data_IF_528280897420
#
_entry.id   IF_528280897420
#
_cell.length_a   1.000
_cell.length_b   1.000
_cell.length_c   1.000
_cell.angle_alpha   90.00
_cell.angle_beta   90.00
_cell.angle_gamma   90.00
#
_symmetry.space_group_name_H-M   'P 1'
#
loop_
_entity.id
_entity.type
_entity.pdbx_description
1 polymer ?
#
# COMPACT_ATOMS: atom_id res chain seq x y z
N UNK A 1 25.25 -52.90 47.73
CA UNK A 1 26.45 -52.19 47.90
C UNK A 1 26.30 -50.46 47.51
N UNK A 2 26.37 -49.86 48.25
CA UNK A 2 26.26 -48.30 47.93
C UNK A 2 27.08 -47.22 47.25
N UNK A 3 26.73 -46.47 47.10
CA UNK A 3 27.75 -45.27 46.75
C UNK A 3 26.77 -43.90 46.45
N UNK A 4 26.81 -43.25 47.18
CA UNK A 4 26.09 -41.89 47.01
C UNK A 4 27.46 -40.71 46.77
N UNK A 5 26.58 -40.15 45.59
CA UNK A 5 27.27 -39.06 45.69
C UNK A 5 27.28 -37.26 45.81
N UNK A 6 27.06 -36.79 46.33
CA UNK A 6 26.88 -35.40 46.57
C UNK A 6 26.65 -34.31 45.98
N UNK A 7 26.08 -33.90 45.59
CA UNK A 7 26.13 -32.71 45.22
C UNK A 7 26.18 -31.24 45.83
N UNK A 8 27.02 -30.92 44.88
CA UNK A 8 27.19 -29.65 45.79
C UNK A 8 26.80 -28.82 45.19
N UNK A 9 25.70 -27.30 45.85
CA UNK A 9 24.70 -26.16 45.42
C UNK A 9 25.90 -25.17 45.40
N UNK A 10 25.50 -24.67 43.81
CA UNK A 10 26.07 -23.47 43.39
C UNK A 10 25.44 -21.86 44.34
N UNK A 11 25.49 -21.87 45.65
CA UNK A 11 25.08 -21.22 46.42
C UNK A 11 25.73 -20.79 47.37
N UNK A 12 27.26 -21.12 47.74
CA UNK A 12 27.77 -20.62 48.22
C UNK A 12 29.21 -19.52 48.55
N UNK A 13 29.14 -19.03 47.10
CA UNK A 13 30.33 -18.19 46.78
C UNK A 13 29.95 -16.80 47.02
N UNK A 14 29.35 -16.20 48.11
CA UNK A 14 29.05 -15.01 48.09
C UNK A 14 29.01 -14.25 49.92
N UNK A 15 30.40 -14.77 50.14
CA UNK A 15 29.96 -14.46 51.55
C UNK A 15 31.89 -14.02 52.01
N UNK A 16 32.45 -13.14 51.95
CA UNK A 16 33.76 -12.04 52.74
C UNK A 16 34.47 -11.72 51.80
N UNK A 17 34.30 -10.37 51.83
CA UNK A 17 35.21 -9.21 51.92
C UNK A 17 34.65 -7.97 52.81
N UNK A 18 34.82 -7.53 54.06
CA UNK A 18 34.65 -6.61 54.32
C UNK A 18 36.13 -5.56 54.78
N UNK A 19 36.01 -4.61 53.92
CA UNK A 19 36.72 -3.33 54.65
C UNK A 19 37.87 -2.46 53.83
N UNK A 20 37.61 -1.61 53.61
CA UNK A 20 38.05 -0.33 53.11
C UNK A 20 37.30 0.83 52.90
N UNK A 21 36.53 1.55 53.72
CA UNK A 21 35.66 3.07 53.32
C UNK A 21 36.89 3.76 52.53
N UNK A 22 37.45 4.35 51.59
CA UNK A 22 38.01 5.04 51.13
C UNK A 22 37.15 6.19 50.34
N UNK A 23 37.22 7.55 51.29
CA UNK A 23 36.25 8.51 50.61
C UNK A 23 37.06 9.15 49.46
N UNK A 24 36.39 8.42 48.52
CA UNK A 24 36.57 9.73 47.07
C UNK A 24 36.06 10.91 47.01
N UNK A 25 36.40 12.01 47.24
CA UNK A 25 36.00 13.44 46.91
C UNK A 25 34.97 13.15 45.17
N UNK A 26 33.35 13.36 45.77
CA UNK A 26 33.04 13.37 44.09
C UNK A 26 32.96 14.44 43.69
N UNK A 27 33.67 14.35 42.71
CA UNK A 27 33.72 15.59 41.99
C UNK A 27 32.43 15.42 40.97
N UNK A 28 31.62 17.14 40.85
CA UNK A 28 30.66 16.90 40.31
C UNK A 28 30.73 16.89 38.38
N UNK A 29 30.20 15.20 37.54
CA UNK A 29 30.63 14.83 36.70
C UNK A 29 29.41 16.10 36.00
N UNK A 30 29.32 17.09 35.44
CA UNK A 30 28.43 17.36 34.29
C UNK A 30 28.09 16.20 33.49
N UNK A 31 26.72 15.94 33.96
CA UNK A 31 25.88 15.26 33.01
C UNK A 31 25.78 15.91 31.19
N UNK A 32 26.84 15.39 30.66
CA UNK A 32 26.56 15.64 29.04
C UNK A 32 25.21 15.48 28.65
N UNK A 33 23.69 16.08 28.30
CA UNK A 33 22.92 15.95 27.94
C UNK A 33 22.65 15.73 26.78
N UNK A 34 22.02 14.35 26.96
CA UNK A 34 21.90 13.34 25.73
C UNK A 34 21.84 14.06 24.27
N UNK A 35 22.13 13.63 23.13
CA UNK A 35 21.85 14.48 22.08
C UNK A 35 20.50 14.48 22.11
N UNK A 36 19.77 15.24 21.22
CA UNK A 36 18.07 15.49 20.98
C UNK A 36 18.07 14.26 19.97
N UNK A 37 17.15 13.39 19.90
CA UNK A 37 17.09 12.18 18.39
C UNK A 37 16.71 12.97 17.47
N UNK A 38 17.68 12.48 16.44
CA UNK A 38 17.63 12.86 15.11
C UNK A 38 15.98 12.72 14.88
N UNK A 39 15.49 13.61 13.99
CA UNK A 39 13.77 13.56 13.43
C UNK A 39 13.86 12.10 12.81
N UNK A 40 12.85 11.03 13.39
CA UNK A 40 12.82 10.23 13.00
C UNK A 40 11.57 10.73 11.29
N UNK A 41 12.62 9.92 10.04
CA UNK A 41 11.68 10.17 8.65
C UNK A 41 10.26 10.15 8.79
N UNK A 42 9.10 10.59 8.10
CA UNK A 42 8.06 10.64 8.49
C UNK A 42 7.65 9.09 7.73
N UNK A 43 7.06 8.23 8.03
CA UNK A 43 6.51 6.86 7.49
C UNK A 43 5.79 6.78 6.20
N UNK A 44 5.32 6.06 5.65
CA UNK A 44 5.19 6.02 4.26
C UNK A 44 3.49 6.41 4.64
N UNK A 45 2.57 5.61 5.51
CA UNK A 45 1.60 5.60 6.02
C UNK A 45 1.54 7.35 6.10
N UNK A 46 2.15 7.85 6.97
CA UNK A 46 2.37 9.58 7.34
C UNK A 46 2.33 10.66 6.15
N UNK A 47 3.21 9.82 5.28
CA UNK A 47 3.25 10.43 3.98
C UNK A 47 1.59 10.42 3.39
N UNK A 48 1.16 9.33 3.31
CA UNK A 48 -0.03 9.03 3.06
C UNK A 48 -1.34 9.93 3.60
N UNK A 49 -1.45 10.28 5.21
CA UNK A 49 -2.26 10.75 5.77
C UNK A 49 -1.91 12.39 5.44
N UNK A 50 -0.53 12.78 5.41
CA UNK A 50 -0.58 14.29 4.70
C UNK A 50 -1.06 14.66 3.26
N UNK A 51 -0.98 13.53 2.42
CA UNK A 51 -1.79 13.73 1.44
C UNK A 51 -3.30 14.12 1.51
N UNK A 52 -4.00 12.74 2.38
CA UNK A 52 -5.40 13.16 2.62
C UNK A 52 -5.59 14.30 3.27
N UNK A 53 -4.31 15.09 4.18
CA UNK A 53 -5.08 16.62 4.66
C UNK A 53 -4.98 17.68 3.83
N UNK A 54 -4.44 17.26 2.47
CA UNK A 54 -3.90 18.89 1.57
C UNK A 54 -5.64 18.82 0.71
N UNK A 55 -5.88 20.39 0.64
CA UNK A 55 -6.56 20.62 0.31
C UNK A 55 -7.44 19.76 -1.65
N UNK A 56 -8.54 19.73 -1.34
CA UNK A 56 -9.02 19.24 -3.20
C UNK A 56 -8.68 17.80 -3.18
N UNK A 57 -9.21 17.55 -4.59
CA UNK A 57 -8.76 16.05 -4.36
C UNK A 57 -7.24 15.85 -5.28
N UNK A 58 -7.27 14.59 -5.44
CA UNK A 58 -5.80 14.13 -5.97
C UNK A 58 -5.92 13.00 -7.18
N UNK A 59 -5.90 13.59 -8.13
CA UNK A 59 -5.43 12.27 -9.61
C UNK A 59 -4.74 11.77 -9.13
N UNK A 60 -5.07 10.39 -9.38
CA UNK A 60 -3.92 9.13 -9.16
C UNK A 60 -4.42 8.61 -10.10
N UNK A 61 -2.73 7.58 -10.93
CA UNK A 61 -2.68 6.62 -12.14
C UNK A 61 -3.03 5.51 -11.14
N UNK A 62 -3.16 4.93 -11.77
CA UNK A 62 -3.46 3.44 -11.72
C UNK A 62 -2.15 2.56 -12.29
N UNK A 63 -1.13 1.97 -12.17
CA UNK A 63 -0.41 1.60 -12.43
C UNK A 63 -0.02 -0.04 -12.57
N UNK A 64 0.69 -0.66 -13.42
CA UNK A 64 1.07 -1.97 -13.27
C UNK A 64 1.95 -2.73 -13.46
N UNK A 65 3.19 -1.68 -13.77
CA UNK A 65 4.57 -2.58 -13.45
C UNK A 65 5.47 -1.19 -12.96
N UNK A 66 6.58 -1.53 -12.23
CA UNK A 66 7.38 -0.63 -11.77
C UNK A 66 7.78 0.55 -12.29
N UNK A 67 8.15 0.01 -13.64
CA UNK A 67 8.08 1.40 -14.92
C UNK A 67 7.06 2.44 -14.95
N UNK A 68 6.29 1.81 -15.01
CA UNK A 68 4.81 3.02 -15.32
C UNK A 68 4.94 3.81 -13.90
N UNK A 69 4.97 3.33 -13.05
CA UNK A 69 5.29 3.49 -11.39
C UNK A 69 6.50 4.84 -11.29
N UNK A 70 7.23 4.65 -11.86
CA UNK A 70 8.39 5.27 -12.04
C UNK A 70 7.99 6.91 -13.02
N UNK A 71 7.69 6.01 -13.70
CA UNK A 71 7.19 7.25 -15.09
C UNK A 71 5.92 8.51 -13.85
N UNK A 72 5.08 7.74 -13.74
CA UNK A 72 4.12 8.91 -12.50
C UNK A 72 4.68 9.66 -11.80
N UNK A 73 5.58 9.13 -10.92
CA UNK A 73 6.61 9.41 -9.83
C UNK A 73 6.73 10.80 -10.94
N UNK A 74 8.00 10.32 -11.74
CA UNK A 74 8.54 11.68 -12.61
C UNK A 74 7.84 12.68 -13.18
N UNK A 75 6.40 12.72 -13.93
CA UNK A 75 5.60 13.21 -13.77
C UNK A 75 4.93 14.65 -13.10
N UNK A 76 5.28 13.84 -11.50
CA UNK A 76 5.03 14.98 -10.81
C UNK A 76 3.68 14.51 -9.90
N UNK A 77 3.00 12.69 -10.42
CA UNK A 77 1.95 12.79 -9.05
C UNK A 77 2.28 12.03 -7.86
N UNK A 78 1.87 12.44 -7.24
CA UNK A 78 1.93 12.72 -5.32
C UNK A 78 1.61 11.22 -4.95
N UNK A 79 0.87 10.36 -5.45
CA UNK A 79 0.40 9.40 -4.72
C UNK A 79 0.45 8.18 -6.27
N UNK A 80 0.50 7.06 -6.13
CA UNK A 80 0.51 6.23 -7.18
C UNK A 80 -0.63 5.03 -6.39
N UNK A 81 -1.23 4.29 -7.25
CA UNK A 81 -2.06 3.43 -6.88
C UNK A 81 -1.61 1.93 -7.79
N UNK A 82 -1.25 0.39 -7.06
CA UNK A 82 -1.77 -0.58 -7.58
C UNK A 82 -2.70 -1.30 -7.40
N UNK A 83 -3.51 -1.75 -8.51
CA UNK A 83 -5.12 -2.12 -8.29
C UNK A 83 -4.78 -3.80 -8.62
N UNK A 84 -6.10 -4.56 -8.24
CA UNK A 84 -6.07 -6.06 -8.77
C UNK A 84 -6.41 -6.22 -9.78
N UNK A 85 -6.83 -5.55 -10.78
CA UNK A 85 -7.05 -5.62 -12.14
C UNK A 85 -6.02 -5.52 -12.87
N UNK A 86 -4.89 -4.32 -12.31
CA UNK A 86 -3.79 -4.28 -13.13
C UNK A 86 -2.74 -4.91 -13.15
N UNK A 87 -3.01 -5.72 -11.61
CA UNK A 87 -2.17 -6.99 -11.44
C UNK A 87 -2.03 -8.06 -12.28
N UNK A 88 -3.62 -8.02 -12.14
CA UNK A 88 -3.85 -9.59 -12.80
C UNK A 88 -4.02 -9.53 -14.37
N UNK A 89 -4.08 -8.38 -15.05
CA UNK A 89 -3.73 -8.55 -16.41
C UNK A 89 -2.31 -7.89 -16.61
N UNK A 90 -1.72 -7.24 -15.94
CA UNK A 90 -0.08 -7.01 -16.70
C UNK A 90 0.91 -7.82 -16.31
N UNK A 91 0.36 -8.61 -14.65
CA UNK A 91 1.69 -9.50 -14.14
C UNK A 91 1.13 -10.94 -14.53
N UNK A 92 -0.03 -11.34 -14.79
CA UNK A 92 -0.40 -12.59 -15.19
C UNK A 92 -1.32 -12.90 -16.33
N UNK A 93 -1.38 -12.27 -17.07
CA UNK A 93 -2.32 -12.69 -18.22
C UNK A 93 -3.61 -12.70 -17.77
N UNK A 94 -4.22 -12.57 -17.01
CA UNK A 94 -5.53 -12.97 -16.15
C UNK A 94 -6.26 -11.55 -16.41
N UNK A 95 -7.99 -11.85 -16.39
CA UNK A 95 -8.96 -10.71 -15.41
C UNK A 95 -8.71 -10.99 -14.16
N UNK A 96 -9.27 -9.73 -13.36
CA UNK A 96 -9.47 -9.77 -12.21
C UNK A 96 -10.64 -10.68 -11.64
N UNK A 97 -10.15 -11.58 -11.52
CA UNK A 97 -11.25 -13.25 -10.99
C UNK A 97 -11.29 -13.38 -10.03
N UNK A 98 -10.05 -12.54 -8.90
CA UNK A 98 -9.56 -13.31 -7.58
C UNK A 98 -9.19 -14.49 -7.39
N UNK A 99 -7.79 -14.71 -8.18
CA UNK A 99 -6.96 -15.75 -8.39
C UNK A 99 -5.67 -15.37 -7.70
N UNK A 100 -5.59 -13.75 -8.03
CA UNK A 100 -3.90 -13.26 -7.15
C UNK A 100 -3.97 -13.86 -5.77
N UNK A 101 -3.21 -14.56 -5.61
CA UNK A 101 -2.71 -14.54 -4.09
C UNK A 101 -2.33 -13.84 -3.41
N UNK A 102 -3.17 -13.71 -2.06
CA UNK A 102 -2.55 -11.94 -1.15
C UNK A 102 -0.96 -11.95 -1.18
N UNK A 103 -0.07 -13.41 -1.40
CA UNK A 103 1.52 -12.70 -1.18
C UNK A 103 1.87 -13.05 -2.51
N UNK A 104 1.36 -13.16 -3.69
CA UNK A 104 1.47 -12.17 -4.76
C UNK A 104 1.04 -11.04 -4.62
N UNK A 105 -0.04 -10.47 -4.14
CA UNK A 105 -0.26 -8.77 -4.55
C UNK A 105 0.75 -8.02 -3.42
N UNK A 106 0.73 -8.67 -2.11
CA UNK A 106 2.02 -8.23 -0.72
C UNK A 106 3.52 -7.72 -1.88
N UNK A 107 3.69 -9.35 -2.98
CA UNK A 107 5.40 -9.16 -3.77
C UNK A 107 5.43 -7.68 -4.60
N UNK A 108 4.46 -7.66 -5.17
CA UNK A 108 4.28 -6.93 -6.51
C UNK A 108 4.65 -5.53 -5.63
N UNK A 109 3.55 -5.34 -4.47
CA UNK A 109 3.62 -4.21 -4.20
C UNK A 109 4.45 -3.28 -3.22
N UNK A 110 5.13 -4.36 -2.42
CA UNK A 110 6.70 -3.76 -1.79
C UNK A 110 7.52 -4.08 -2.70
N UNK A 111 8.29 -4.57 -4.07
CA UNK A 111 8.79 -4.26 -4.61
C UNK A 111 8.58 -2.79 -5.58
N UNK A 112 7.29 -2.41 -6.07
CA UNK A 112 6.96 -1.40 -6.73
C UNK A 112 7.23 0.00 -5.57
N UNK A 113 6.41 -0.18 -3.44
CA UNK A 113 7.01 0.44 -3.06
C UNK A 113 8.43 1.03 -2.72
N UNK A 114 9.10 0.20 -2.80
CA UNK A 114 10.71 0.40 -2.89
C UNK A 114 11.83 0.95 -3.93
N UNK A 115 10.42 1.05 -4.80
CA UNK A 115 11.11 1.92 -6.23
C UNK A 115 10.48 3.24 -6.35
N UNK A 116 9.87 3.60 -5.49
CA UNK A 116 9.51 5.06 -5.53
C UNK A 116 9.21 6.13 -4.00
N UNK A 117 9.04 7.08 -3.89
CA UNK A 117 9.67 7.86 -2.99
C UNK A 117 8.19 8.85 -2.72
N UNK A 118 6.92 8.78 -3.20
CA UNK A 118 5.98 8.80 -3.48
C UNK A 118 4.83 7.59 -2.71
N UNK A 119 3.88 7.89 -1.76
CA UNK A 119 3.00 7.02 -1.37
C UNK A 119 1.99 6.02 -2.59
N UNK A 120 2.60 4.90 -2.01
CA UNK A 120 1.57 3.58 -2.79
C UNK A 120 0.31 2.61 -2.17
N UNK A 121 -0.54 3.06 -2.87
CA UNK A 121 -1.94 2.39 -1.97
C UNK A 121 -2.02 1.00 -3.04
N UNK A 122 -1.95 0.07 -2.51
CA UNK A 122 -1.84 -1.32 -2.84
C UNK A 122 -3.06 -1.83 -2.51
N UNK A 123 -3.62 -2.98 -3.29
CA UNK A 123 -4.86 -3.36 -3.43
C UNK A 123 -4.25 -4.99 -2.61
N UNK A 124 -5.24 -5.59 -2.05
CA UNK A 124 -5.15 -6.40 -1.26
C UNK A 124 -6.31 -7.60 -1.34
N UNK A 125 -7.14 -7.37 -1.99
CA UNK A 125 -8.47 -8.22 -2.15
C UNK A 125 -9.40 -8.06 -0.97
N UNK A 126 -9.77 -9.42 -0.63
CA UNK A 126 -10.36 -9.83 0.39
C UNK A 126 -9.50 -9.81 1.77
N UNK A 127 -8.47 -9.75 1.63
CA UNK A 127 -6.96 -9.89 2.49
C UNK A 127 -6.58 -11.21 2.54
N UNK A 128 -6.87 -12.36 2.31
CA UNK A 128 -6.45 -13.67 2.24
C UNK A 128 -7.43 -14.28 3.34
N UNK A 129 -8.22 -14.04 3.52
CA UNK A 129 -9.74 -14.71 3.62
C UNK A 129 -10.43 -14.33 5.26
N UNK A 130 -9.57 -14.35 6.20
CA UNK A 130 -10.48 -13.82 7.19
C UNK A 130 -9.16 -12.98 8.21
N UNK A 131 -9.09 -12.52 9.47
CA UNK A 131 -8.52 -11.51 10.12
C UNK A 131 -7.26 -11.92 10.45
N UNK A 132 -7.26 -13.09 10.83
CA UNK A 132 -5.43 -13.43 10.82
C UNK A 132 -4.66 -12.80 9.33
N UNK A 133 -5.06 -13.34 8.49
CA UNK A 133 -3.94 -13.30 7.27
C UNK A 133 -4.40 -12.15 7.04
N UNK A 134 -5.29 -11.34 6.74
CA UNK A 134 -4.86 -9.46 7.01
C UNK A 134 -4.09 -9.06 7.68
N UNK A 135 -3.85 -9.46 9.38
CA UNK A 135 -3.25 -9.05 9.92
C UNK A 135 -1.53 -9.89 9.36
N UNK A 136 -1.26 -10.47 9.45
CA UNK A 136 0.09 -11.13 8.50
C UNK A 136 0.42 -10.38 7.12
N UNK A 137 -0.50 -10.28 6.27
CA UNK A 137 -0.34 -9.25 5.25
C UNK A 137 -0.02 -7.65 5.57
N UNK A 138 -1.15 -7.22 6.04
CA UNK A 138 -0.76 -5.70 6.58
C UNK A 138 0.95 -5.70 7.44
N UNK A 139 1.38 -6.44 7.77
CA UNK A 139 2.81 -6.34 8.36
C UNK A 139 3.76 -6.95 7.64
N UNK A 140 3.71 -7.28 6.45
CA UNK A 140 4.19 -7.40 5.42
C UNK A 140 3.77 -6.31 4.25
N UNK A 141 2.86 -5.70 3.69
CA UNK A 141 3.03 -4.56 3.40
C UNK A 141 3.38 -3.28 4.12
N UNK A 142 3.05 -2.99 5.78
CA UNK A 142 3.92 -2.37 6.76
C UNK A 142 5.31 -2.37 6.08
N UNK A 143 5.86 -3.32 6.89
CA UNK A 143 7.26 -3.69 6.32
C UNK A 143 8.00 -3.41 5.37
N UNK A 144 7.09 -3.26 3.69
CA UNK A 144 7.75 -3.21 2.54
C UNK A 144 7.45 -1.78 2.19
N UNK A 145 7.44 -1.21 2.94
CA UNK A 145 6.87 0.46 2.62
C UNK A 145 5.65 1.08 2.22
N UNK A 146 4.59 -0.01 1.84
CA UNK A 146 3.23 0.16 1.08
C UNK A 146 2.78 1.56 2.49
N UNK A 147 2.00 2.41 1.67
CA UNK A 147 1.72 3.90 1.88
C UNK A 147 0.01 3.30 2.67
N UNK A 148 -0.64 2.66 1.95
CA UNK A 148 -1.76 2.80 2.11
C UNK A 148 -2.42 1.25 1.73
N UNK A 149 -3.41 0.62 2.38
CA UNK A 149 -3.88 -0.88 1.50
C UNK A 149 -5.40 -1.08 1.60
N UNK A 150 -5.73 -1.30 0.53
CA UNK A 150 -7.54 -1.26 0.39
C UNK A 150 -7.31 -3.06 0.45
N UNK A 151 -8.61 -2.87 1.68
CA UNK A 151 -9.28 -4.67 1.30
C UNK A 151 -10.63 -3.86 1.29
N UNK A 152 -11.30 -5.26 0.48
CA UNK A 152 -13.00 -5.12 -0.13
C UNK A 152 -13.41 -6.38 0.59
N UNK A 153 -14.47 -5.97 0.83
CA UNK A 153 -15.69 -7.04 1.35
C UNK A 153 -16.44 -7.93 0.20
N UNK A 154 -15.56 -8.10 -0.55
CA UNK A 154 -16.09 -9.00 -1.85
C UNK A 154 -14.84 -10.17 -1.60
N UNK A 155 -15.72 -11.68 -1.20
CA UNK A 155 -14.80 -12.93 -1.54
C UNK A 155 -14.81 -13.83 -2.46
N UNK A 156 -13.93 -14.72 -3.11
CA UNK A 156 -14.77 -15.73 -4.32
C UNK A 156 -14.09 -15.28 -5.58
N UNK A 157 -14.49 -15.93 -6.34
CA UNK A 157 -14.46 -15.48 -7.89
C UNK A 157 -15.18 -14.27 -8.43
N UNK A 158 -14.67 -13.56 -8.62
CA UNK A 158 -15.69 -11.92 -8.97
C UNK A 158 -14.16 -11.86 -10.70
N UNK A 159 -15.91 -10.71 -11.20
CA UNK A 159 -15.43 -10.51 -12.39
C UNK A 159 -15.70 -11.42 -13.71
N UNK A 160 -16.17 -12.84 -13.27
CA UNK A 160 -15.97 -13.52 -14.15
C UNK A 160 -17.05 -13.77 -15.44
N UNK A 161 -16.78 -13.69 -16.73
CA UNK A 161 -17.93 -12.89 -18.01
C UNK A 161 -18.78 -13.83 -17.39
N UNK A 162 -20.34 -13.65 -17.53
CA UNK A 162 -21.50 -14.82 -17.85
C UNK A 162 -21.46 -15.28 -15.90
N UNK A 163 -20.84 -14.88 -14.93
CA UNK A 163 -21.01 -15.73 -13.96
C UNK A 163 -21.13 -14.55 -13.05
N UNK A 164 -21.79 -15.63 -12.14
CA UNK A 164 -22.32 -14.43 -10.48
C UNK A 164 -21.08 -14.10 -10.17
N UNK A 165 -21.01 -12.67 -9.36
CA UNK A 165 -20.11 -12.08 -8.86
C UNK A 165 -19.85 -13.12 -7.54
N UNK A 166 -18.80 -12.72 -6.71
CA UNK A 166 -17.88 -13.82 -5.50
C UNK A 166 -19.35 -13.04 -4.43
N UNK A 167 -19.20 -13.32 -3.14
CA UNK A 167 -20.26 -13.28 -2.35
C UNK A 167 -19.34 -12.52 -1.08
N UNK A 168 -20.69 -11.64 -0.85
CA UNK A 168 -20.20 -10.11 0.40
C UNK A 168 -19.55 -11.04 1.36
N UNK A 169 -18.75 -10.52 1.82
CA UNK A 169 -18.33 -11.09 3.52
C UNK A 169 -19.18 -10.34 4.21
N UNK A 170 -19.23 -11.29 5.25
CA UNK A 170 -20.45 -10.98 6.49
C UNK A 170 -19.96 -9.11 7.48
N UNK A 171 -20.59 -8.68 7.75
CA UNK A 171 -20.45 -7.16 8.42
C UNK A 171 -19.33 -7.02 9.52
N UNK A 172 -19.91 -8.13 10.13
CA UNK A 172 -19.16 -7.95 11.58
C UNK A 172 -17.62 -8.93 10.88
N UNK A 173 -17.25 -9.74 10.15
CA UNK A 173 -15.89 -10.42 9.56
C UNK A 173 -15.51 -9.38 9.00
N UNK A 174 -15.76 -8.39 8.35
CA UNK A 174 -15.42 -7.54 7.44
C UNK A 174 -14.49 -6.12 8.64
N UNK A 175 -15.57 -5.87 9.45
CA UNK A 175 -14.95 -5.06 10.64
C UNK A 175 -13.73 -5.65 11.30
N UNK A 176 -13.94 -6.82 11.67
CA UNK A 176 -12.65 -7.75 12.38
C UNK A 176 -11.55 -7.22 11.41
N UNK A 177 -11.87 -7.64 10.68
CA UNK A 177 -10.45 -7.27 8.96
C UNK A 177 -9.94 -5.84 9.23
N UNK A 178 -10.84 -5.39 9.13
CA UNK A 178 -10.28 -3.72 9.66
C UNK A 178 -9.34 -3.23 10.60
N UNK A 179 -10.08 -3.60 11.84
CA UNK A 179 -9.28 -4.12 13.41
C UNK A 179 -7.80 -4.57 12.84
N UNK A 180 -7.96 -5.87 12.45
CA UNK A 180 -6.72 -6.67 12.43
C UNK A 180 -5.51 -5.62 11.57
N UNK A 181 -5.92 -5.28 10.60
CA UNK A 181 -5.24 -4.57 9.57
C UNK A 181 -4.51 -3.17 10.32
N UNK A 182 -5.33 -2.12 11.00
CA UNK A 182 -5.27 -0.84 12.08
C UNK A 182 -3.75 -1.82 12.78
N UNK A 183 -4.67 -2.96 14.03
CA UNK A 183 -3.74 -3.39 14.57
C UNK A 183 -1.96 -3.96 14.16
N UNK A 184 -2.57 -4.33 13.14
CA UNK A 184 -0.79 -5.03 12.28
C UNK A 184 -0.05 -3.54 11.96
N UNK A 185 -1.23 -2.38 11.77
CA UNK A 185 0.10 -1.59 10.91
C UNK A 185 0.49 -0.71 12.07
N UNK A 186 -0.44 -0.39 13.21
CA UNK A 186 0.48 0.20 14.47
C UNK A 186 0.43 1.70 13.87
N UNK A 187 0.95 2.34 15.00
CA UNK A 187 1.55 3.79 14.79
C UNK A 187 2.65 4.25 13.32
N UNK A 188 1.76 4.79 12.23
CA UNK A 188 2.64 5.28 11.06
C UNK A 188 2.43 4.04 10.34
N UNK A 189 1.95 3.41 10.58
CA UNK A 189 1.16 2.04 9.61
C UNK A 189 0.75 2.42 8.38
N UNK A 190 0.25 1.43 7.20
CA UNK A 190 -1.02 1.98 6.13
C UNK A 190 -1.70 2.51 6.40
N UNK A 191 -1.93 3.41 5.27
CA UNK A 191 -3.52 3.72 5.79
C UNK A 191 -4.23 2.56 5.36
N UNK A 192 -5.50 2.09 6.20
CA UNK A 192 -7.07 1.49 6.02
C UNK A 192 -7.80 1.84 4.84
N UNK A 193 -7.66 1.66 3.44
CA UNK A 193 -8.97 1.85 2.73
C UNK A 193 -9.95 0.95 2.51
N UNK A 194 -11.19 1.00 3.14
CA UNK A 194 -12.25 -0.01 3.20
C UNK A 194 -13.28 0.30 1.97
N UNK A 195 -12.93 -0.78 1.24
CA UNK A 195 -13.91 -0.85 0.09
C UNK A 195 -15.07 -2.08 0.39
N UNK A 196 -16.02 -1.76 -0.04
CA UNK A 196 -17.75 -1.71 -0.22
C UNK A 196 -18.16 -2.55 -1.48
N UNK A 197 -18.43 -3.22 -1.60
CA UNK A 197 -19.24 -3.78 -2.83
C UNK A 197 -20.77 -4.29 -3.36
N UNK A 198 -21.51 -4.07 -2.26
CA UNK A 198 -22.71 -4.07 -1.84
C UNK A 198 -23.25 -3.81 -3.15
N UNK A 199 -23.32 -2.33 -3.80
CA UNK A 199 -23.88 -2.07 -5.08
C UNK A 199 -23.99 -2.73 -6.27
N UNK A 200 -22.72 -3.46 -6.27
CA UNK A 200 -22.96 -4.69 -7.55
C UNK A 200 -23.42 -6.22 -6.97
N UNK A 201 -24.06 -6.18 -5.68
CA UNK A 201 -24.22 -7.18 -5.53
C UNK A 201 -26.09 -7.45 -4.98
N UNK A 202 -26.67 -5.73 -5.31
CA UNK A 202 -28.04 -5.51 -5.17
C UNK A 202 -28.27 -4.81 -3.94
N UNK A 203 -27.24 -4.79 -3.05
CA UNK A 203 -27.49 -4.16 -1.48
C UNK A 203 -28.07 -2.39 -1.87
N UNK A 204 -28.86 -2.05 -1.29
CA UNK A 204 -30.02 -0.70 -1.34
C UNK A 204 -28.83 0.37 -0.86
N UNK A 205 -28.49 1.48 -1.12
CA UNK A 205 -27.97 2.55 -0.67
C UNK A 205 -27.78 2.52 0.82
N UNK A 206 -28.96 2.04 1.44
CA UNK A 206 -29.30 2.54 2.87
C UNK A 206 -28.30 1.00 3.32
N UNK A 207 -28.54 -0.28 3.30
CA UNK A 207 -27.76 -0.58 3.61
C UNK A 207 -26.46 -0.83 3.34
N UNK A 208 -25.57 0.14 2.29
CA UNK A 208 -24.45 0.12 2.22
C UNK A 208 -23.57 1.56 3.05
N UNK A 209 -24.49 2.34 3.15
CA UNK A 209 -24.11 3.22 4.48
C UNK A 209 -24.05 2.51 5.37
N UNK A 210 -24.87 1.64 6.32
CA UNK A 210 -24.40 1.34 7.10
C UNK A 210 -23.04 0.33 7.29
N UNK A 211 -22.58 -0.09 6.20
CA UNK A 211 -21.56 -0.73 6.09
C UNK A 211 -20.45 -0.04 6.18
N UNK A 212 -20.82 1.11 5.67
CA UNK A 212 -18.96 1.70 5.29
C UNK A 212 -19.37 2.94 6.48
N UNK A 213 -20.10 3.03 7.16
CA UNK A 213 -19.88 3.80 8.62
C UNK A 213 -19.95 2.61 9.60
N UNK A 214 -19.82 1.34 9.75
CA UNK A 214 -18.79 0.70 10.59
C UNK A 214 -17.69 0.60 9.92
N UNK A 215 -17.42 0.40 8.57
CA UNK A 215 -16.10 0.54 8.34
C UNK A 215 -15.08 1.88 9.32
N UNK A 216 -15.77 3.02 8.65
CA UNK A 216 -15.13 3.90 9.53
C UNK A 216 -14.89 4.05 11.12
N UNK A 217 -15.91 3.46 11.51
CA UNK A 217 -15.98 3.39 12.74
C UNK A 217 -14.74 2.08 13.36
N UNK A 218 -14.89 1.30 12.98
CA UNK A 218 -13.61 0.13 12.49
C UNK A 218 -12.41 0.75 12.53
N UNK A 219 -12.03 1.98 12.19
CA UNK A 219 -10.58 2.45 11.63
C UNK A 219 -10.20 2.89 10.94
N UNK A 220 -11.23 2.51 9.52
CA UNK A 220 -10.81 2.78 8.15
C UNK A 220 -10.50 4.51 8.14
N UNK A 221 -9.76 4.68 7.20
CA UNK A 221 -9.54 5.52 7.34
C UNK A 221 -9.76 7.07 5.69
N UNK A 222 -9.69 5.77 4.80
CA UNK A 222 -10.54 5.92 2.92
C UNK A 222 -11.37 5.07 2.82
N UNK A 223 -12.10 5.56 2.70
CA UNK A 223 -13.44 4.36 2.20
C UNK A 223 -13.68 4.50 0.30
N UNK A 224 -13.94 3.46 -0.30
CA UNK A 224 -14.74 3.73 -1.33
C UNK A 224 -15.61 2.50 -1.61
N UNK A 225 -16.88 2.45 -2.29
CA UNK A 225 -17.51 2.38 -2.74
C UNK A 225 -17.22 2.04 -3.96
N UNK A 226 -17.69 0.87 -4.42
CA UNK A 226 -17.67 0.31 -6.11
C UNK A 226 -18.85 0.56 -6.83
N UNK A 227 -18.58 1.02 -7.90
CA UNK A 227 -19.84 1.89 -8.81
C UNK A 227 -21.00 2.71 -8.19
N UNK A 228 -20.31 3.56 -7.07
CA UNK A 228 -21.69 4.27 -6.64
C UNK A 228 -21.44 6.16 -7.54
N UNK A 229 -22.77 6.53 -7.47
CA UNK A 229 -22.80 7.99 -8.44
C UNK A 229 -22.38 8.94 -7.81
N UNK A 230 -21.84 9.95 -7.85
CA UNK A 230 -21.68 10.97 -7.22
C UNK A 230 -22.68 11.22 -6.16
N UNK A 231 -23.90 11.57 -6.56
CA UNK A 231 -24.52 11.71 -5.18
C UNK A 231 -24.89 10.46 -4.24
N UNK A 232 -24.59 9.05 -4.22
CA UNK A 232 -24.17 8.15 -3.34
C UNK A 232 -22.78 8.57 -2.73
N UNK A 233 -21.88 9.06 -3.24
CA UNK A 233 -20.82 9.35 -2.92
C UNK A 233 -20.79 10.01 -1.66
N UNK A 234 -21.76 11.42 -2.01
CA UNK A 234 -21.11 12.35 -1.14
C UNK A 234 -21.95 11.85 -0.53
N UNK A 235 -23.43 10.97 0.08
CA UNK A 235 -24.21 10.24 1.04
C UNK A 235 -23.44 9.76 1.72
N UNK A 236 -22.28 9.03 1.16
CA UNK A 236 -21.10 8.25 1.90
C UNK A 236 -20.40 8.75 2.85
N UNK A 237 -19.35 10.13 2.03
CA UNK A 237 -18.96 10.91 2.72
C UNK A 237 -19.45 11.84 3.80
N UNK A 238 -20.60 12.11 3.91
CA UNK A 238 -21.20 12.59 4.58
C UNK A 238 -21.43 11.90 5.77
N UNK A 239 -21.93 10.65 6.24
CA UNK A 239 -22.49 9.72 6.92
C UNK A 239 -20.94 8.86 7.31
N UNK A 240 -19.72 9.14 7.04
CA UNK A 240 -18.61 8.32 7.71
C UNK A 240 -17.86 9.61 8.25
N UNK A 241 -17.86 10.90 7.42
CA UNK A 241 -16.77 11.80 7.65
C UNK A 241 -15.41 11.78 6.96
N UNK A 242 -15.42 10.91 6.05
CA UNK A 242 -13.62 10.50 5.77
C UNK A 242 -13.86 10.14 4.34
N UNK A 243 -12.92 10.95 3.73
CA UNK A 243 -12.83 10.90 2.47
C UNK A 243 -12.65 9.79 1.82
N UNK A 244 -13.10 9.65 0.52
CA UNK A 244 -13.12 9.14 -0.73
C UNK A 244 -12.29 8.59 -1.23
N UNK A 245 -12.06 7.61 -1.94
CA UNK A 245 -11.14 6.64 -2.73
C UNK A 245 -12.46 6.70 -3.81
N UNK A 246 -12.12 6.58 -5.57
CA UNK A 246 -13.12 6.17 -6.46
C UNK A 246 -12.02 6.18 -7.59
N UNK A 247 -12.75 5.13 -8.48
CA UNK A 247 -11.96 4.91 -9.53
C UNK A 247 -12.78 5.39 -10.70
N UNK A 248 -11.90 6.33 -11.52
CA UNK A 248 -12.54 7.24 -12.34
C UNK A 248 -13.06 6.84 -13.06
N UNK A 249 -14.30 7.71 -13.77
CA UNK A 249 -15.30 7.52 -14.49
C UNK A 249 -15.28 8.27 -15.22
N UNK A 250 -17.10 8.84 -15.70
CA UNK A 250 -16.96 9.96 -16.75
C UNK A 250 -16.53 11.28 -16.09
N UNK A 251 -17.10 11.33 -14.98
CA UNK A 251 -16.53 12.51 -14.16
C UNK A 251 -15.40 13.41 -13.89
N UNK A 252 -14.97 14.44 -13.43
CA UNK A 252 -13.65 14.69 -13.82
C UNK A 252 -13.28 15.02 -12.01
N UNK A 253 -11.78 15.09 -12.20
CA UNK A 253 -11.22 15.05 -10.63
C UNK A 253 -12.05 15.79 -9.83
N UNK A 254 -12.33 17.71 -10.25
CA UNK A 254 -13.30 18.40 -9.87
C UNK A 254 -14.29 17.66 -9.39
N UNK A 255 -14.85 17.48 -10.21
CA UNK A 255 -16.77 16.91 -9.24
C UNK A 255 -16.81 15.72 -8.67
N UNK A 256 -15.52 15.00 -8.94
CA UNK A 256 -15.52 13.66 -7.86
C UNK A 256 -15.07 14.10 -6.60
N UNK A 257 -14.15 15.27 -6.50
CA UNK A 257 -14.38 16.53 -5.39
C UNK A 257 -15.59 16.88 -4.54
N UNK A 258 -16.34 17.80 -5.24
CA UNK A 258 -17.24 18.37 -4.76
C UNK A 258 -18.34 17.46 -4.28
N UNK A 259 -17.79 16.17 -4.31
CA UNK A 259 -18.93 14.90 -3.61
C UNK A 259 -18.02 13.90 -2.53
N UNK A 260 -17.00 14.51 -2.09
CA UNK A 260 -16.51 14.31 -0.78
C UNK A 260 -15.04 12.77 -1.29
N UNK A 261 -15.05 12.89 -2.76
CA UNK A 261 -13.42 12.07 -3.14
C UNK A 261 -12.10 12.78 -2.68
N UNK A 262 -11.35 12.68 -2.48
CA UNK A 262 -9.92 12.93 -1.99
C UNK A 262 -9.02 12.32 -3.10
N UNK A 263 -8.84 10.77 -3.39
CA UNK A 263 -8.26 9.95 -4.13
C UNK A 263 -9.37 9.51 -5.42
N UNK A 264 -8.96 10.63 -7.06
CA UNK A 264 -9.34 9.60 -7.85
C UNK A 264 -9.00 9.34 -8.70
N UNK A 265 -8.77 8.15 -8.51
CA UNK A 265 -7.80 6.99 -9.14
C UNK A 265 -8.32 6.56 -10.86
N UNK A 266 -7.04 6.61 -12.16
CA UNK A 266 -7.55 6.00 -13.26
C UNK A 266 -6.85 5.16 -14.09
N UNK A 267 -6.88 3.92 -14.43
CA UNK A 267 -6.54 3.22 -15.38
C UNK A 267 -5.53 3.64 -16.10
N UNK A 268 -4.53 3.01 -16.50
CA UNK A 268 -3.52 3.30 -17.62
C UNK A 268 -3.09 2.01 -18.42
N UNK A 269 -3.49 0.90 -17.71
CA UNK A 269 -3.00 -0.14 -18.15
C UNK A 269 -3.23 -0.96 -19.87
N UNK A 270 -4.73 -0.43 -19.67
CA UNK A 270 -5.18 -0.57 -20.93
C UNK A 270 -5.21 0.81 -22.38
N UNK A 271 -4.72 1.15 -22.19
CA UNK A 271 -4.18 2.68 -22.86
C UNK A 271 -2.72 2.09 -23.09
N UNK A 272 -2.06 1.67 -22.13
CA UNK A 272 -0.33 1.04 -22.56
C UNK A 272 -0.50 -0.10 -23.57
N UNK A 273 -1.64 -1.44 -23.01
CA UNK A 273 -2.14 -2.21 -24.15
C UNK A 273 -2.24 -2.35 -25.48
N UNK A 274 -3.38 -0.82 -25.36
CA UNK A 274 -3.77 -0.29 -26.58
C UNK A 274 -2.63 -0.14 -27.43
N UNK A 275 -1.93 0.67 -27.11
CA UNK A 275 -0.43 1.30 -27.61
C UNK A 275 0.58 0.04 -28.06
N UNK A 276 0.53 -0.78 -27.18
CA UNK A 276 1.40 -2.39 -27.69
C UNK A 276 0.51 -2.76 -28.68
N UNK A 277 -1.12 -2.95 -28.80
CA UNK A 277 -1.62 -3.92 -30.10
C UNK A 277 -1.47 -2.57 -31.19
N UNK A 278 -1.52 -1.40 -31.38
CA UNK A 278 -1.08 -0.80 -32.20
C UNK A 278 0.55 -1.04 -32.91
N UNK A 279 1.41 -1.56 -32.23
CA UNK A 279 3.03 -1.52 -32.25
C UNK A 279 3.03 -2.84 -33.29
N UNK A 280 2.03 -4.11 -32.52
CA UNK A 280 2.44 -5.11 -32.55
C UNK A 280 1.47 -5.38 -33.88
N UNK A 281 0.32 -4.63 -34.43
CA UNK A 281 -0.53 -4.83 -35.80
C UNK A 281 0.25 -3.63 -36.22
N UNK A 282 0.80 -3.11 -36.82
CA UNK A 282 2.03 -2.39 -37.41
C UNK A 282 3.07 -3.63 -37.62
N UNK A 283 3.87 -4.17 -37.04
CA UNK A 283 5.13 -4.84 -37.43
C UNK A 283 4.53 -6.11 -37.94
N UNK A 284 3.29 -6.87 -37.45
CA UNK A 284 2.54 -8.14 -38.28
C UNK A 284 2.78 -7.71 -39.58
N UNK A 285 1.73 -6.39 -40.16
CA UNK A 285 1.80 -6.43 -41.25
C UNK A 285 2.52 -5.47 -42.56
N UNK A 286 3.83 -4.63 -41.62
CA UNK A 286 4.42 -3.96 -42.36
C UNK A 286 5.98 -4.38 -42.22
N UNK A 287 6.35 -5.27 -41.06
CA UNK A 287 7.56 -6.02 -40.58
C UNK A 287 8.41 -4.64 -40.15
N UNK A 288 7.88 -3.83 -39.66
CA UNK A 288 8.39 -2.86 -38.90
C UNK A 288 7.12 -1.72 -38.03
N UNK A 289 7.56 -0.99 -36.99
CA UNK A 289 6.38 -0.31 -36.37
C UNK A 289 6.71 0.59 -36.82
N UNK A 290 5.61 1.66 -37.49
CA UNK A 290 5.46 3.31 -37.94
C UNK A 290 4.38 3.88 -37.21
N UNK A 291 4.50 5.05 -37.41
CA UNK A 291 3.34 6.05 -36.61
C UNK A 291 2.97 5.95 -35.06
N UNK A 292 3.78 5.73 -34.49
CA UNK A 292 3.88 5.65 -32.92
C UNK A 292 5.21 6.24 -32.51
N UNK A 293 4.78 6.96 -31.39
CA UNK A 293 5.79 7.44 -30.56
C UNK A 293 6.39 6.62 -29.48
N UNK A 294 7.63 7.51 -29.12
CA UNK A 294 8.61 6.21 -28.21
C UNK A 294 8.82 6.90 -26.46
N UNK A 295 8.37 6.29 -26.08
CA UNK A 295 9.06 7.48 -24.86
C UNK A 295 10.60 8.52 -24.90
N UNK A 296 10.11 9.67 -24.86
CA UNK A 296 11.70 10.11 -25.04
C UNK A 296 12.29 9.84 -24.18
N UNK A 297 13.80 9.86 -24.94
CA UNK A 297 15.11 9.19 -24.22
C UNK A 297 15.55 9.81 -22.85
N UNK A 298 15.14 11.08 -22.49
CA UNK A 298 15.75 12.22 -21.46
C UNK A 298 14.47 11.29 -20.08
N UNK A 299 13.56 11.07 -20.58
CA UNK A 299 12.53 10.58 -19.65
C UNK A 299 12.82 8.85 -19.64
N UNK A 300 13.25 8.44 -20.38
CA UNK A 300 13.28 7.08 -20.30
C UNK A 300 14.89 6.67 -19.23
N UNK A 301 16.12 7.03 -19.39
CA UNK A 301 16.65 7.77 -18.82
C UNK A 301 16.52 8.39 -17.09
N UNK A 302 15.66 9.24 -16.95
CA UNK A 302 15.26 9.19 -15.41
C UNK A 302 14.74 8.18 -15.28
N UNK A 303 13.35 7.82 -15.79
CA UNK A 303 12.83 6.03 -14.81
C UNK A 303 13.65 5.06 -14.36
N UNK A 304 15.17 4.96 -15.49
CA UNK A 304 15.89 3.73 -14.79
C UNK A 304 17.29 4.18 -13.75
N UNK A 305 16.82 5.41 -13.53
CA UNK A 305 18.28 5.97 -12.13
C UNK A 305 19.14 6.25 -13.24
N UNK A 306 19.41 6.12 -14.51
CA UNK A 306 20.83 6.27 -15.84
C UNK A 306 21.85 6.79 -14.50
N UNK A 307 21.37 8.06 -14.06
CA UNK A 307 22.65 8.98 -13.65
C UNK A 307 23.48 8.37 -12.40
N UNK A 308 22.53 7.81 -11.59
CA UNK A 308 23.00 7.46 -10.39
C UNK A 308 23.41 6.06 -10.49
N UNK A 309 22.92 5.48 -11.76
CA UNK A 309 23.73 3.77 -11.71
C UNK A 309 25.41 4.23 -12.74
N UNK A 310 25.33 5.12 -12.86
CA UNK A 310 26.49 6.11 -13.86
C UNK A 310 27.52 6.15 -12.87
N UNK A 311 27.19 7.33 -11.62
CA UNK A 311 28.05 7.53 -10.70
C UNK A 311 28.32 6.80 -9.83
N UNK A 312 27.86 5.74 -9.81
CA UNK A 312 28.05 4.25 -9.08
C UNK A 312 29.23 3.66 -9.47
N UNK A 313 29.06 3.16 -11.29
CA UNK A 313 29.76 2.57 -11.94
C UNK A 313 31.43 3.38 -11.74
N UNK A 314 31.50 4.16 -11.82
CA UNK A 314 32.48 5.35 -11.93
C UNK A 314 33.14 4.98 -10.63
N UNK A 315 32.41 5.60 -9.47
CA UNK A 315 33.00 5.11 -7.89
C UNK A 315 33.29 3.77 -7.70
N UNK A 316 32.71 2.91 -8.24
CA UNK A 316 33.72 1.47 -7.93
C UNK A 316 34.54 1.20 -9.23
N UNK A 317 34.50 1.64 -10.09
CA UNK A 317 35.07 0.93 -11.54
C UNK A 317 36.68 2.04 -11.80
N UNK A 318 36.55 2.70 -10.98
CA UNK A 318 37.34 3.76 -11.20
C UNK A 318 39.23 3.68 -11.80
N UNK A 319 39.37 2.19 -10.90
CA UNK A 319 40.76 1.85 -11.25
C UNK A 319 40.97 0.49 -12.45
N UNK A 320 39.67 0.42 -13.32
CA UNK A 320 39.88 -0.25 -13.90
C UNK A 320 39.47 -0.27 -15.51
N UNK A 321 39.90 1.54 -15.90
CA UNK A 321 39.82 2.32 -16.70
C UNK A 321 41.31 2.38 -17.54
#
# INVERSE_FOLDING_TARGET
MSQQDSGASRRDFFTAATGALVAAAATPTTAVAAPAPLPVPASPGDKMRAVLRTPGPVAVPIVYDVASAKLAQHMGFKVITIGGSATSSGMFGMGDYGMATISELVELAVRMAQALEVPLIADADDGGGNPMNVYRAMKRYAKGGVACVLLEDLTGAKHVPGRPEGQMVPLAIHVDKIKAAMDAGGAGGPVVLARCDGLAKGESIDQILERVKAYADAGAELIFVAGATLEQKKRVADVTGKPLFSTGGPATVEEEGKNGVKIAAFAIESYALGASFQALTALQKDGKITGMTTLPRDVSLAIQDAKFWADLHVKYNADRT
#
